data_IF_686059642612
#
_entry.id   IF_686059642612
#
_cell.length_a   1.000
_cell.length_b   1.000
_cell.length_c   1.000
_cell.angle_alpha   90.00
_cell.angle_beta   90.00
_cell.angle_gamma   90.00
#
_symmetry.space_group_name_H-M   'P 1'
#
loop_
_entity.id
_entity.type
_entity.pdbx_description
1 polymer ?
#
# COMPACT_ATOMS: atom_id res chain seq x y z
N UNK A 1 -17.12 -20.62 -2.21
CA UNK A 1 -16.17 -20.50 -3.67
C UNK A 1 -15.07 -19.89 -2.58
N UNK A 2 -13.71 -20.77 -2.69
CA UNK A 2 -12.52 -19.83 -1.84
C UNK A 2 -12.24 -19.44 -2.96
N UNK A 3 -11.41 -17.67 -2.58
CA UNK A 3 -11.22 -16.88 -3.46
C UNK A 3 -9.75 -16.63 -3.36
N UNK A 4 -9.30 -17.94 -3.63
CA UNK A 4 -7.77 -17.72 -3.60
C UNK A 4 -7.03 -17.66 -1.97
N UNK A 5 -5.36 -18.43 -1.85
CA UNK A 5 -5.01 -17.78 -1.22
C UNK A 5 -4.27 -16.28 -1.17
N UNK A 6 -4.34 -15.52 0.24
CA UNK A 6 -3.65 -14.57 0.24
C UNK A 6 -2.65 -14.31 1.72
N UNK A 7 -1.77 -14.39 0.90
CA UNK A 7 -0.42 -14.00 2.06
C UNK A 7 -0.35 -12.30 2.84
N UNK A 8 0.02 -12.84 4.17
CA UNK A 8 -0.18 -11.37 4.84
C UNK A 8 1.82 -10.87 5.22
N UNK A 9 2.39 -10.13 4.93
CA UNK A 9 3.71 -9.65 6.00
C UNK A 9 3.54 -8.49 6.41
N UNK A 10 3.43 -8.69 7.76
CA UNK A 10 3.31 -7.57 8.47
C UNK A 10 4.70 -7.27 9.22
N UNK A 11 4.97 -6.06 9.06
CA UNK A 11 6.43 -5.25 9.15
C UNK A 11 6.36 -4.03 9.73
N UNK A 12 7.19 -4.30 11.07
CA UNK A 12 7.42 -3.41 12.01
C UNK A 12 8.93 -3.26 12.34
N UNK A 13 9.93 -3.98 11.79
CA UNK A 13 11.05 -3.58 11.83
C UNK A 13 11.67 -1.81 10.67
N UNK A 14 11.55 -1.25 11.66
CA UNK A 14 11.67 0.42 11.28
C UNK A 14 12.75 0.32 9.86
N UNK A 15 14.38 -0.38 9.95
CA UNK A 15 15.48 -0.20 9.60
C UNK A 15 14.77 -0.84 7.76
N UNK A 16 13.77 -1.86 7.76
CA UNK A 16 13.40 -2.77 6.84
C UNK A 16 12.38 -1.86 6.44
N UNK A 17 11.45 -0.97 6.86
CA UNK A 17 10.43 0.06 6.41
C UNK A 17 11.32 1.13 5.75
N UNK A 18 12.18 1.68 6.26
CA UNK A 18 13.28 2.88 5.80
C UNK A 18 13.53 2.15 4.35
N UNK A 19 14.25 0.75 4.54
CA UNK A 19 14.86 0.26 3.06
C UNK A 19 13.89 0.13 2.20
N UNK A 20 12.55 -0.05 1.98
CA UNK A 20 11.29 -0.19 1.17
C UNK A 20 11.26 0.84 1.37
N UNK A 21 10.82 2.25 1.73
CA UNK A 21 10.55 3.33 1.41
C UNK A 21 11.66 3.93 0.34
N UNK A 22 13.00 3.72 0.81
CA UNK A 22 13.81 4.43 0.58
C UNK A 22 13.96 3.87 -1.34
N UNK A 23 14.40 2.30 -1.43
CA UNK A 23 14.30 1.59 -2.95
C UNK A 23 12.94 1.93 -4.00
N UNK A 24 11.63 2.19 -2.89
CA UNK A 24 10.61 2.52 -4.05
C UNK A 24 10.60 4.03 -3.88
N UNK A 25 10.84 4.91 -3.52
CA UNK A 25 11.39 6.41 -3.79
C UNK A 25 12.42 6.59 -4.99
N UNK A 26 13.70 6.01 -4.91
CA UNK A 26 14.63 5.78 -5.83
C UNK A 26 13.77 5.51 -7.18
N UNK A 27 13.18 4.20 -7.49
CA UNK A 27 12.55 3.95 -8.35
C UNK A 27 11.30 4.60 -8.95
N UNK A 28 10.52 5.24 -8.13
CA UNK A 28 9.54 5.89 -8.34
C UNK A 28 9.99 7.38 -9.24
N UNK A 29 11.07 7.84 -8.87
CA UNK A 29 11.86 9.48 -9.51
C UNK A 29 12.57 8.60 -10.59
N UNK A 30 13.16 7.29 -11.08
CA UNK A 30 13.28 6.75 -12.38
C UNK A 30 11.99 6.09 -13.29
N UNK A 31 11.10 6.17 -12.76
CA UNK A 31 9.74 5.76 -13.35
C UNK A 31 9.17 6.98 -14.62
N UNK A 32 8.22 6.63 -15.50
CA UNK A 32 8.06 7.08 -16.03
C UNK A 32 6.55 7.92 -15.70
N UNK A 33 6.45 8.05 -14.16
CA UNK A 33 4.83 8.51 -14.12
C UNK A 33 5.29 9.27 -13.40
N UNK A 34 4.50 10.66 -14.24
CA UNK A 34 5.14 12.12 -13.93
C UNK A 34 4.12 12.12 -12.72
N UNK A 35 2.95 12.34 -12.33
CA UNK A 35 2.81 12.10 -10.96
C UNK A 35 3.14 11.51 -9.70
N UNK A 36 3.96 10.72 -9.71
CA UNK A 36 4.59 10.47 -8.76
C UNK A 36 5.94 10.48 -8.58
N UNK A 37 6.77 11.11 -9.89
CA UNK A 37 7.79 11.91 -9.65
C UNK A 37 7.45 12.99 -8.91
N UNK A 38 6.54 13.89 -9.31
CA UNK A 38 5.97 14.96 -8.90
C UNK A 38 5.60 15.21 -7.06
N UNK A 39 5.46 13.98 -6.73
CA UNK A 39 5.11 13.83 -5.48
C UNK A 39 5.96 13.52 -4.47
N UNK A 40 6.88 12.34 -4.47
CA UNK A 40 8.36 12.03 -5.05
C UNK A 40 9.35 13.35 -4.26
N UNK A 41 9.08 14.06 -5.25
CA UNK A 41 9.84 15.55 -5.70
C UNK A 41 9.88 16.48 -4.49
N UNK A 42 8.34 16.30 -3.54
CA UNK A 42 8.15 17.31 -2.42
C UNK A 42 8.90 17.12 -0.97
N UNK A 43 9.40 18.22 -0.56
CA UNK A 43 10.86 17.91 0.76
C UNK A 43 9.92 17.39 1.49
N UNK A 44 10.56 16.13 2.62
CA UNK A 44 10.04 15.35 3.42
C UNK A 44 9.02 13.87 3.14
N UNK A 45 8.37 14.23 1.86
CA UNK A 45 7.51 13.29 1.08
C UNK A 45 8.22 12.08 1.67
N UNK A 46 7.18 10.91 2.11
CA UNK A 46 7.80 9.82 2.26
C UNK A 46 6.76 8.57 2.00
N UNK A 47 6.81 7.67 1.21
CA UNK A 47 6.05 6.90 0.40
C UNK A 47 4.95 6.22 1.56
N UNK A 48 6.19 5.70 2.26
CA UNK A 48 5.39 5.02 3.56
C UNK A 48 4.70 6.51 4.74
N UNK A 49 4.67 7.25 4.58
CA UNK A 49 4.25 8.80 5.56
C UNK A 49 5.07 8.10 6.81
N UNK A 50 5.81 7.61 7.16
CA UNK A 50 7.04 7.80 8.24
C UNK A 50 5.70 6.55 8.90
N UNK A 51 4.87 5.95 8.49
CA UNK A 51 3.99 4.64 9.98
C UNK A 51 4.89 3.73 9.65
N UNK A 52 5.05 3.23 11.37
CA UNK A 52 5.45 2.34 12.24
C UNK A 52 5.02 0.56 11.61
N UNK A 53 4.53 0.52 10.89
CA UNK A 53 3.66 -0.67 10.36
C UNK A 53 3.02 -0.71 8.43
N UNK A 54 3.93 -1.78 7.95
CA UNK A 54 3.77 -2.08 6.50
C UNK A 54 2.68 -3.22 6.79
N UNK A 55 1.90 -3.25 6.09
CA UNK A 55 1.16 -4.85 5.87
C UNK A 55 1.37 -5.04 3.94
N UNK A 56 1.72 -6.04 3.52
CA UNK A 56 1.94 -6.05 2.08
C UNK A 56 1.05 -7.50 2.04
N UNK A 57 -0.31 -6.99 1.28
CA UNK A 57 -0.63 -8.59 0.86
C UNK A 57 -0.43 -9.11 -0.77
N UNK A 58 -0.19 -10.05 -0.37
CA UNK A 58 0.45 -10.85 -1.50
C UNK A 58 -0.55 -12.17 -2.19
N UNK A 59 -0.55 -12.50 -3.45
CA UNK A 59 -1.30 -13.83 -4.09
C UNK A 59 -0.22 -14.15 -4.91
N UNK A 60 -0.88 -15.58 -5.45
CA UNK A 60 -0.22 -15.87 -6.70
C UNK A 60 -0.94 -15.21 -7.81
N UNK A 61 -0.21 -15.28 -8.80
CA UNK A 61 -1.20 -15.10 -10.06
C UNK A 61 -1.93 -15.46 -10.41
N UNK A 62 -3.17 -15.03 -10.78
CA UNK A 62 -4.76 -15.32 -11.02
C UNK A 62 -5.74 -14.01 -11.45
N UNK A 63 -6.40 -14.42 -12.24
CA UNK A 63 -7.58 -13.31 -12.77
C UNK A 63 -7.89 -12.71 -11.28
N UNK A 64 -8.33 -13.17 -9.86
CA UNK A 64 -9.07 -12.25 -8.94
C UNK A 64 -8.06 -12.11 -8.39
N UNK A 65 -6.78 -12.16 -8.40
CA UNK A 65 -5.74 -11.98 -6.81
C UNK A 65 -5.60 -10.47 -6.65
N UNK A 66 -5.33 -9.66 -7.96
CA UNK A 66 -5.57 -8.32 -7.18
C UNK A 66 -6.92 -7.27 -6.58
N UNK A 67 -8.44 -8.04 -7.22
CA UNK A 67 -9.17 -7.91 -6.76
C UNK A 67 -9.38 -8.63 -5.13
N UNK A 68 -8.57 -9.36 -4.69
CA UNK A 68 -9.12 -10.52 -3.52
C UNK A 68 -7.99 -9.34 -2.31
N UNK A 69 -7.09 -8.98 -3.06
CA UNK A 69 -5.70 -8.58 -2.00
C UNK A 69 -6.18 -6.91 -1.85
N UNK A 70 -6.96 -6.63 -2.65
CA UNK A 70 -7.85 -5.11 -2.53
C UNK A 70 -8.73 -5.25 -1.36
N UNK A 71 -9.90 -6.55 -1.64
CA UNK A 71 -11.10 -6.52 -1.24
C UNK A 71 -10.56 -6.72 0.50
N UNK A 72 -9.72 -7.65 0.69
CA UNK A 72 -8.83 -7.73 1.84
C UNK A 72 -8.26 -6.53 2.80
N UNK A 73 -7.47 -6.08 2.39
CA UNK A 73 -6.73 -4.52 2.51
C UNK A 73 -7.91 -3.66 2.98
N UNK A 74 -9.28 -3.52 2.16
CA UNK A 74 -10.25 -2.31 2.40
C UNK A 74 -11.14 -3.11 3.74
N UNK A 75 -11.09 -4.03 3.65
CA UNK A 75 -12.13 -4.65 5.25
C UNK A 75 -10.71 -4.89 6.09
N UNK A 76 -9.49 -4.72 6.47
CA UNK A 76 -8.88 -4.36 7.33
C UNK A 76 -8.53 -2.71 7.61
N UNK A 77 -8.64 -1.84 6.66
CA UNK A 77 -9.08 -0.53 6.61
C UNK A 77 -9.88 0.02 7.79
N UNK A 78 -11.27 -0.76 7.34
CA UNK A 78 -12.35 -0.52 7.94
C UNK A 78 -12.27 -1.59 9.52
N UNK A 79 -12.01 -2.52 9.84
CA UNK A 79 -11.84 -2.74 10.86
C UNK A 79 -10.11 -2.21 11.62
N UNK A 80 -9.74 -1.67 11.36
CA UNK A 80 -8.53 -0.31 12.01
C UNK A 80 -9.10 1.22 12.18
N UNK A 81 -10.21 0.92 11.49
CA UNK A 81 -11.03 2.63 12.59
C UNK A 81 -11.65 2.13 13.10
N UNK A 82 -12.90 0.81 13.62
CA UNK A 82 -12.85 0.54 14.70
C UNK A 82 -12.17 0.41 16.03
N UNK A 83 -10.81 0.25 15.81
CA UNK A 83 -9.87 0.46 16.66
C UNK A 83 -8.88 1.38 16.97
N UNK A 84 -9.72 2.51 16.30
CA UNK A 84 -9.08 4.15 16.52
C UNK A 84 -7.56 4.11 15.98
N UNK A 85 -7.64 3.15 14.57
CA UNK A 85 -6.29 3.38 14.13
C UNK A 85 -6.13 3.79 12.73
N UNK A 86 -5.08 4.76 12.64
CA UNK A 86 -5.05 5.59 11.19
C UNK A 86 -4.95 4.64 10.36
N UNK A 87 -5.35 4.44 8.92
CA UNK A 87 -4.40 3.38 7.89
C UNK A 87 -4.84 4.40 6.45
N UNK A 88 -3.48 3.47 5.75
CA UNK A 88 -3.78 4.07 4.33
C UNK A 88 -3.11 3.01 3.01
N UNK A 89 -4.25 2.78 2.20
CA UNK A 89 -4.17 1.88 1.07
C UNK A 89 -3.29 2.14 0.53
N UNK A 90 -2.12 1.15 0.08
CA UNK A 90 -1.14 1.40 -0.63
C UNK A 90 -1.05 0.97 -1.75
N UNK A 91 0.16 1.48 -2.91
CA UNK A 91 1.00 0.39 -4.09
C UNK A 91 2.06 1.06 -4.78
N UNK A 92 2.10 2.12 -4.50
CA UNK A 92 3.35 3.21 -4.64
C UNK A 92 4.89 2.20 -4.56
N UNK A 93 4.97 1.57 -2.61
CA UNK A 93 5.95 1.06 -2.17
C UNK A 93 6.24 -0.50 -3.44
N UNK A 94 5.13 -0.87 -3.67
CA UNK A 94 5.70 -1.94 -4.40
C UNK A 94 6.62 -2.03 -5.85
N UNK A 95 6.95 -0.90 -6.05
CA UNK A 95 8.64 -0.63 -7.09
C UNK A 95 9.60 -0.46 -5.89
N UNK A 96 9.48 -0.74 -5.03
CA UNK A 96 11.00 -1.56 -4.05
C UNK A 96 11.06 -2.82 -4.50
N UNK A 97 10.31 -3.78 -4.81
CA UNK A 97 10.00 -5.66 -4.65
C UNK A 97 10.61 -5.63 -6.22
N UNK A 98 9.71 -4.87 -7.35
CA UNK A 98 10.54 -4.76 -8.72
C UNK A 98 12.02 -4.64 -8.86
N UNK A 99 12.61 -3.43 -8.21
CA UNK A 99 13.90 -2.79 -7.69
C UNK A 99 14.68 -3.22 -7.49
N UNK A 100 14.46 -4.06 -6.28
CA UNK A 100 15.30 -4.94 -5.33
C UNK A 100 14.31 -6.34 -5.43
N UNK A 101 14.20 -7.19 -6.35
CA UNK A 101 13.72 -8.42 -5.60
C UNK A 101 13.96 -9.26 -4.04
N UNK A 102 15.43 -9.06 -3.45
CA UNK A 102 15.73 -9.71 -2.63
C UNK A 102 14.89 -9.55 -1.36
N UNK A 103 14.17 -8.42 -1.59
CA UNK A 103 12.95 -7.71 -0.40
C UNK A 103 11.80 -8.98 -0.21
N UNK A 104 11.53 -9.34 -1.24
CA UNK A 104 10.76 -10.10 -1.06
C UNK A 104 11.02 -11.67 -0.20
N UNK A 105 12.00 -11.93 -0.07
CA UNK A 105 12.52 -12.83 0.79
C UNK A 105 12.68 -12.65 2.31
N UNK A 106 12.99 -11.10 2.52
CA UNK A 106 12.87 -10.16 3.80
C UNK A 106 11.87 -10.49 4.32
N UNK A 107 10.76 -10.00 3.80
CA UNK A 107 9.60 -9.77 4.52
C UNK A 107 8.48 -11.02 4.09
N UNK A 108 9.36 -12.24 3.75
CA UNK A 108 9.17 -13.30 3.91
C UNK A 108 7.70 -14.19 2.74
N UNK A 109 7.61 -13.25 1.95
CA UNK A 109 6.39 -14.08 0.39
C UNK A 109 7.23 -15.14 -0.27
N UNK A 110 6.28 -15.95 0.27
CA UNK A 110 6.15 -17.38 -0.20
C UNK A 110 6.42 -17.38 -1.93
N UNK A 111 7.20 -18.69 -2.30
CA UNK A 111 7.17 -18.92 -3.49
C UNK A 111 6.00 -19.09 -3.86
N UNK A 112 6.11 -18.65 -5.59
CA UNK A 112 4.73 -18.12 -6.42
C UNK A 112 3.95 -17.15 -6.06
N UNK A 113 4.44 -16.40 -4.91
CA UNK A 113 3.25 -15.48 -4.81
C UNK A 113 3.99 -14.42 -4.97
N UNK A 114 2.82 -13.22 -5.01
CA UNK A 114 3.41 -11.84 -5.93
C UNK A 114 3.10 -10.64 -4.94
N UNK A 115 3.48 -9.33 -4.28
CA UNK A 115 3.07 -8.67 -3.66
C UNK A 115 1.63 -7.74 -4.57
N UNK A 116 0.41 -8.18 -4.00
CA UNK A 116 -0.21 -6.96 -5.02
C UNK A 116 -0.74 -5.48 -4.74
N UNK A 117 -0.86 -5.75 -3.25
CA UNK A 117 -1.21 -3.92 -2.57
C UNK A 117 -0.67 -4.08 -1.05
N UNK A 118 -0.70 -3.47 -0.61
CA UNK A 118 -0.39 -2.92 1.42
C UNK A 118 -1.50 -2.39 2.23
N UNK A 119 -1.20 -1.70 3.08
CA UNK A 119 -1.70 -0.85 4.24
C UNK A 119 -0.76 -0.34 5.16
N UNK A 120 -0.63 0.90 5.34
CA UNK A 120 0.32 1.48 6.48
C UNK A 120 -0.66 1.76 7.66
N UNK A 121 0.00 1.40 9.02
CA UNK A 121 -1.21 1.43 10.21
C UNK A 121 -0.15 2.48 10.71
N UNK A 122 -0.83 2.99 11.50
CA UNK A 122 -0.60 3.46 13.00
C UNK A 122 -1.81 4.25 14.12
N UNK A 123 -0.93 5.10 15.12
CA UNK A 123 -1.61 6.07 15.45
C UNK A 123 -1.60 6.98 15.00
N UNK A 124 -3.00 8.05 15.22
CA UNK A 124 -3.31 8.91 14.69
C UNK A 124 -1.99 10.14 15.15
N UNK A 125 -1.13 10.54 14.37
CA UNK A 125 -0.04 11.68 14.99
C UNK A 125 -1.03 13.37 15.26
N UNK A 126 0.37 14.05 15.50
CA UNK A 126 -0.13 15.32 15.98
C UNK A 126 -0.17 16.40 14.78
N UNK A 127 0.16 15.94 14.01
CA UNK A 127 0.55 16.83 12.60
C UNK A 127 -0.55 15.73 11.49
N UNK A 128 -1.50 16.28 11.41
CA UNK A 128 -2.57 15.47 10.28
C UNK A 128 -1.99 16.53 8.95
N UNK A 129 -1.94 15.78 8.20
CA UNK A 129 -2.15 16.25 6.51
C UNK A 129 -3.70 16.96 6.68
N UNK A 130 -4.02 18.19 5.91
CA UNK A 130 -5.68 18.18 6.04
C UNK A 130 -5.69 17.19 5.05
N UNK A 131 -6.82 16.47 5.08
CA UNK A 131 -7.29 15.74 4.13
C UNK A 131 -8.03 16.39 3.02
N UNK A 132 -7.86 16.23 1.46
CA UNK A 132 -8.46 16.45 0.84
C UNK A 132 -9.91 16.62 0.90
N UNK A 133 -10.59 17.40 0.73
CA UNK A 133 -11.73 18.17 0.49
C UNK A 133 -12.31 17.53 -0.39
N UNK A 134 -13.49 16.40 0.39
CA UNK A 134 -14.31 15.56 -0.17
C UNK A 134 -15.76 16.06 -1.13
N UNK A 135 -15.03 16.28 -2.84
CA UNK A 135 -16.20 16.40 -3.30
C UNK A 135 -16.99 15.61 -3.65
N UNK A 136 -18.16 15.46 -3.40
CA UNK A 136 -19.29 15.03 -3.89
C UNK A 136 -19.63 14.87 -5.04
N UNK A 137 -19.21 13.88 -6.34
CA UNK A 137 -19.64 13.86 -7.42
C UNK A 137 -20.26 12.28 -8.10
N UNK A 138 -21.46 12.79 -8.10
CA UNK A 138 -22.46 11.55 -8.86
C UNK A 138 -22.67 11.03 -10.01
N UNK A 139 -21.64 12.28 -11.25
CA UNK A 139 -21.66 12.44 -12.57
C UNK A 139 -21.55 10.96 -13.28
N UNK A 140 -20.68 10.29 -12.82
CA UNK A 140 -20.82 8.67 -12.59
C UNK A 140 -21.34 8.08 -12.59
N UNK A 141 -22.83 8.06 -12.16
CA UNK A 141 -23.53 7.07 -11.54
C UNK A 141 -24.68 6.65 -12.84
N UNK A 142 -24.73 5.52 -13.03
CA UNK A 142 -26.10 5.84 -14.10
C UNK A 142 -27.45 4.62 -13.01
N UNK A 143 -28.62 4.84 -13.33
CA UNK A 143 -29.35 4.63 -12.84
C UNK A 143 -30.15 3.83 -13.61
N UNK A 144 -30.19 2.83 -13.91
CA UNK A 144 -31.20 1.43 -14.68
C UNK A 144 -32.61 0.77 -14.33
N UNK A 145 -33.48 1.71 -14.59
CA UNK A 145 -34.77 0.45 -13.90
C UNK A 145 -35.20 -0.45 -14.79
#
# INVERSE_FOLDING_TARGET
MNAGPIHMSVIQNANLLKEINDVATEAGLKSDNDFLKQRLAIPGYKLLYGAPVLIVLSAPDGEFSAANTACAATNMCIAATELELGTCYLAGFLLAFTAKPELLQKIGIPEGFKPRCGMIIGYEGPNQIPGMEWIEDYSNINYVD
#
